data_IF_069874776369
#
_entry.id   IF_069874776369
#
_cell.length_a   1.000
_cell.length_b   1.000
_cell.length_c   1.000
_cell.angle_alpha   90.00
_cell.angle_beta   90.00
_cell.angle_gamma   90.00
#
_symmetry.space_group_name_H-M   'P 1'
#
loop_
_entity.id
_entity.type
_entity.pdbx_description
1 polymer ?
#
# COMPACT_ATOMS: atom_id res chain seq x y z
N UNK A 1 15.22 6.61 18.33
CA UNK A 1 14.05 6.88 17.09
C UNK A 1 14.68 7.77 16.64
N UNK A 2 14.25 7.80 15.04
CA UNK A 2 14.50 9.46 14.36
C UNK A 2 13.30 9.76 14.16
N UNK A 3 12.90 11.05 14.84
CA UNK A 3 11.45 12.22 14.54
C UNK A 3 10.96 11.65 13.34
N UNK A 4 10.06 11.26 12.33
CA UNK A 4 9.53 11.33 11.19
C UNK A 4 8.51 12.66 11.49
N UNK A 5 9.22 14.04 10.32
CA UNK A 5 8.66 14.88 10.30
C UNK A 5 7.26 14.39 9.50
N UNK A 6 6.40 15.65 10.13
CA UNK A 6 4.77 15.41 9.97
C UNK A 6 4.67 15.79 8.29
N UNK A 7 5.66 16.07 7.52
CA UNK A 7 5.26 16.48 5.92
C UNK A 7 6.02 15.36 5.21
N UNK A 8 6.27 14.57 5.85
CA UNK A 8 7.09 13.07 5.08
C UNK A 8 6.03 12.17 5.04
N UNK A 9 5.15 11.91 6.48
CA UNK A 9 3.74 11.07 6.24
C UNK A 9 2.85 11.63 5.65
N UNK A 10 2.00 10.37 4.59
CA UNK A 10 0.12 11.21 5.06
C UNK A 10 0.13 9.32 4.95
N UNK A 11 -1.65 9.87 5.62
CA UNK A 11 -2.66 8.43 6.08
C UNK A 11 -3.69 8.85 4.99
N UNK A 12 -4.43 8.34 4.37
CA UNK A 12 -5.42 8.26 3.21
C UNK A 12 -6.67 7.24 3.74
N UNK A 13 -7.51 7.45 3.53
CA UNK A 13 -8.66 6.45 3.37
C UNK A 13 -10.15 7.31 2.94
N UNK A 14 -11.36 6.54 2.68
CA UNK A 14 -12.63 7.44 1.49
C UNK A 14 -12.83 8.71 2.27
N UNK A 15 -12.89 9.25 2.93
CA UNK A 15 -13.30 10.77 3.48
C UNK A 15 -11.77 11.50 3.12
N UNK A 16 -10.87 11.33 3.05
CA UNK A 16 -9.88 12.19 2.96
C UNK A 16 -9.06 12.41 1.80
N UNK A 17 -9.17 11.03 0.55
CA UNK A 17 -8.10 11.02 -0.58
C UNK A 17 -8.32 12.28 -1.92
N UNK A 18 -10.04 12.46 -1.65
CA UNK A 18 -10.27 13.07 -2.28
C UNK A 18 -9.29 14.91 -2.08
N UNK A 19 -9.26 15.41 -1.12
CA UNK A 19 -9.07 16.77 -0.88
C UNK A 19 -7.43 16.97 -0.15
N UNK A 20 -7.11 15.87 0.15
CA UNK A 20 -6.13 15.69 0.84
C UNK A 20 -4.51 16.40 0.55
N UNK A 21 -4.09 17.24 0.98
CA UNK A 21 -2.70 17.99 0.37
C UNK A 21 -1.48 16.57 0.29
N UNK A 22 -0.81 16.96 -0.82
CA UNK A 22 0.28 15.93 -0.58
C UNK A 22 1.31 16.67 -0.76
N UNK A 23 2.22 16.47 0.08
CA UNK A 23 3.55 17.48 0.05
C UNK A 23 4.82 16.64 -0.77
N UNK A 24 5.56 17.17 -1.93
CA UNK A 24 6.06 16.70 -2.32
C UNK A 24 7.22 15.16 -1.84
N UNK A 25 7.97 15.69 -0.14
CA UNK A 25 8.60 14.89 0.16
C UNK A 25 7.56 13.76 0.96
N UNK A 26 6.74 13.29 0.64
CA UNK A 26 6.08 12.63 1.40
C UNK A 26 7.24 11.02 0.98
N UNK A 27 7.41 10.51 2.22
CA UNK A 27 8.37 9.12 2.40
C UNK A 27 7.40 8.18 3.15
N UNK A 28 6.42 8.20 3.37
CA UNK A 28 5.65 7.26 4.67
C UNK A 28 4.29 7.50 3.88
N UNK A 29 3.56 6.44 3.60
CA UNK A 29 2.18 6.34 3.02
C UNK A 29 1.71 5.23 3.98
N UNK A 30 0.30 5.88 4.83
CA UNK A 30 -0.52 4.69 5.02
C UNK A 30 -1.75 4.55 3.72
N UNK A 31 -2.52 3.98 3.92
CA UNK A 31 -3.57 4.02 3.04
C UNK A 31 -4.47 2.23 3.79
N UNK A 32 -5.85 3.03 4.12
CA UNK A 32 -6.90 2.07 4.76
C UNK A 32 -8.18 2.57 4.07
N UNK A 33 -8.72 0.68 3.59
CA UNK A 33 -9.86 0.45 3.27
C UNK A 33 -10.89 -0.16 4.27
N UNK A 34 -12.19 0.39 4.51
CA UNK A 34 -13.52 0.21 5.56
C UNK A 34 -14.01 -0.60 4.66
N UNK A 35 -14.72 -1.54 5.68
CA UNK A 35 -15.80 -1.91 5.27
C UNK A 35 -17.01 -1.58 4.82
N UNK A 36 -17.12 -0.03 5.17
CA UNK A 36 -17.59 1.02 4.25
C UNK A 36 -17.71 1.34 2.90
N UNK A 37 -16.84 0.88 2.68
CA UNK A 37 -15.51 1.48 1.43
C UNK A 37 -16.30 0.06 0.30
N UNK A 38 -16.45 -0.80 0.62
CA UNK A 38 -17.03 -1.72 -0.45
C UNK A 38 -18.55 -2.16 -0.11
N UNK A 39 -19.21 -1.50 0.75
CA UNK A 39 -20.66 -2.22 1.45
C UNK A 39 -21.47 -2.02 -0.08
N UNK A 40 -21.32 -0.77 -1.01
CA UNK A 40 -21.93 -0.92 -1.64
C UNK A 40 -20.92 -0.26 -3.28
N UNK A 41 -21.91 -0.63 -4.52
CA UNK A 41 -21.00 -0.28 -5.76
C UNK A 41 -20.56 1.28 -5.47
N UNK A 42 -21.51 2.25 -5.31
CA UNK A 42 -21.06 3.38 -5.10
C UNK A 42 -20.17 4.02 -4.44
N UNK A 43 -19.93 3.89 -3.36
CA UNK A 43 -18.40 3.68 -2.16
C UNK A 43 -17.05 3.13 -2.93
N UNK A 44 -17.54 2.08 -3.64
CA UNK A 44 -16.25 1.37 -4.17
C UNK A 44 -15.83 2.40 -4.49
N UNK A 45 -17.03 2.52 -6.16
CA UNK A 45 -16.37 3.55 -7.46
C UNK A 45 -15.78 4.74 -7.20
N UNK A 46 -16.32 5.53 -5.93
CA UNK A 46 -16.27 6.71 -5.65
C UNK A 46 -14.60 6.52 -4.70
N UNK A 47 -14.26 5.45 -4.44
CA UNK A 47 -13.11 5.14 -3.57
C UNK A 47 -11.73 5.27 -4.20
N UNK A 48 -12.37 4.05 -5.47
CA UNK A 48 -11.49 3.51 -6.29
C UNK A 48 -10.85 4.60 -6.94
N UNK A 49 -12.13 5.48 -7.39
CA UNK A 49 -11.65 6.73 -8.46
C UNK A 49 -10.86 7.61 -7.82
N UNK A 50 -10.88 8.02 -6.66
CA UNK A 50 -9.99 8.64 -5.67
C UNK A 50 -8.59 8.16 -5.66
N UNK A 51 -8.79 7.46 -5.38
CA UNK A 51 -7.41 6.28 -5.16
C UNK A 51 -6.50 6.20 -6.76
N UNK A 52 -7.22 6.14 -7.78
CA UNK A 52 -6.55 6.45 -8.79
C UNK A 52 -6.11 7.76 -9.19
N UNK A 53 -6.43 8.86 -8.86
CA UNK A 53 -6.21 10.19 -9.20
C UNK A 53 -4.83 10.34 -8.00
N UNK A 54 -4.54 9.67 -7.12
CA UNK A 54 -4.26 9.76 -6.17
C UNK A 54 -2.65 10.09 -6.66
N UNK A 55 -2.10 9.18 -7.79
CA UNK A 55 -1.10 8.56 -8.45
C UNK A 55 -0.73 10.14 -9.39
N UNK A 56 -1.42 10.94 -9.63
CA UNK A 56 -1.18 12.02 -9.94
C UNK A 56 -0.91 13.10 -9.73
N UNK A 57 -0.89 13.05 -8.02
CA UNK A 57 -0.57 13.80 -6.85
C UNK A 57 0.71 13.08 -5.94
N UNK A 58 0.56 11.99 -6.04
CA UNK A 58 1.85 11.57 -5.14
C UNK A 58 3.03 10.95 -5.75
N UNK A 59 4.37 11.67 -5.45
CA UNK A 59 5.32 10.54 -5.89
C UNK A 59 5.85 9.66 -5.58
N UNK A 60 4.84 8.32 -5.92
CA UNK A 60 5.15 7.36 -5.29
C UNK A 60 6.50 6.65 -5.85
N UNK A 61 7.61 6.59 -6.28
CA UNK A 61 8.97 6.89 -6.24
C UNK A 61 9.53 7.28 -5.45
N UNK A 62 8.94 8.04 -4.70
CA UNK A 62 9.86 8.34 -3.41
C UNK A 62 9.59 7.99 -2.35
N UNK A 63 8.56 7.20 -1.89
CA UNK A 63 8.27 6.10 -0.97
C UNK A 63 8.76 5.26 -0.36
N UNK A 64 9.10 5.26 0.96
CA UNK A 64 9.96 4.16 1.54
C UNK A 64 9.37 3.74 2.39
N UNK A 65 7.97 3.85 2.95
CA UNK A 65 7.39 3.25 3.54
C UNK A 65 5.81 3.21 3.08
N UNK A 66 5.15 1.68 3.04
CA UNK A 66 3.95 1.51 2.66
C UNK A 66 3.20 0.85 3.72
N UNK A 67 2.08 1.40 4.16
CA UNK A 67 1.22 0.18 5.01
C UNK A 67 -0.36 0.47 4.60
N UNK A 68 -0.90 -1.07 4.51
CA UNK A 68 -2.14 -0.75 3.88
C UNK A 68 -2.60 -1.53 5.10
N UNK A 69 -4.03 -0.85 5.30
CA UNK A 69 -4.78 -0.93 6.33
C UNK A 69 -6.29 -1.68 5.91
N UNK A 70 -6.42 -2.39 6.48
CA UNK A 70 -8.34 -3.03 6.76
C UNK A 70 -8.53 -4.33 5.84
N UNK A 71 -9.65 -5.07 5.77
CA UNK A 71 -9.79 -6.25 5.33
C UNK A 71 -9.76 -6.64 3.81
N UNK A 72 -10.25 -5.75 2.85
CA UNK A 72 -10.63 -5.28 1.90
C UNK A 72 -9.75 -4.77 0.50
N UNK A 73 -8.51 -4.51 1.30
CA UNK A 73 -7.66 -4.18 0.01
C UNK A 73 -7.39 -4.82 -1.49
N UNK A 74 -7.84 -6.28 -0.91
CA UNK A 74 -7.68 -7.05 -2.40
C UNK A 74 -8.72 -6.88 -3.18
N UNK A 75 -9.62 -5.68 -2.73
CA UNK A 75 -10.99 -5.46 -3.65
C UNK A 75 -10.33 -4.04 -4.71
N UNK A 76 -9.32 -3.87 -4.15
CA UNK A 76 -8.56 -2.59 -4.50
C UNK A 76 -7.47 -3.09 -5.40
N UNK A 77 -7.09 -4.57 -5.43
CA UNK A 77 -5.56 -4.67 -6.06
C UNK A 77 -5.40 -3.96 -7.14
N UNK A 78 -6.28 -4.37 -8.65
CA UNK A 78 -5.64 -3.57 -9.48
C UNK A 78 -5.24 -2.04 -9.16
N UNK A 79 -5.90 -1.61 -8.44
CA UNK A 79 -5.66 0.19 -8.19
C UNK A 79 -4.69 0.28 -7.66
N UNK A 80 -4.04 -0.52 -6.60
CA UNK A 80 -3.22 -0.58 -6.16
C UNK A 80 -1.81 -0.88 -6.42
N UNK A 81 -2.17 -1.87 -7.65
CA UNK A 81 -1.12 -2.06 -8.57
C UNK A 81 -0.69 -1.18 -9.62
N UNK A 82 -1.64 -0.65 -10.00
CA UNK A 82 -1.05 0.74 -10.78
C UNK A 82 -0.89 2.19 -9.97
N UNK A 83 -1.18 2.23 -8.69
CA UNK A 83 -0.95 3.27 -8.18
C UNK A 83 0.71 3.02 -7.64
N UNK A 84 0.56 2.09 -7.05
CA UNK A 84 2.34 2.03 -6.98
C UNK A 84 3.25 0.92 -7.85
N UNK A 85 2.79 1.59 -9.48
CA UNK A 85 3.53 0.49 -10.21
C UNK A 85 5.26 1.13 -10.26
N UNK A 86 5.30 2.28 -9.61
CA UNK A 86 6.64 3.37 -10.35
C UNK A 86 7.30 3.17 -8.59
N UNK A 87 6.90 2.32 -7.74
CA UNK A 87 7.34 2.37 -6.38
C UNK A 87 8.62 1.72 -6.38
N UNK A 88 10.33 2.44 -6.43
CA UNK A 88 11.16 1.66 -6.56
C UNK A 88 12.47 1.95 -5.04
N UNK A 89 11.87 3.00 -4.82
CA UNK A 89 12.42 3.05 -2.88
C UNK A 89 11.76 2.46 -1.68
N UNK A 90 10.65 2.11 -2.14
CA UNK A 90 10.33 0.95 -0.95
C UNK A 90 11.37 0.16 -0.12
N UNK A 91 11.07 0.39 1.55
CA UNK A 91 12.29 -0.23 2.46
C UNK A 91 10.87 -1.05 3.54
N UNK A 92 10.31 -0.94 3.37
CA UNK A 92 9.36 -1.35 4.45
C UNK A 92 7.95 -1.12 3.68
N UNK A 93 7.35 -2.47 4.28
CA UNK A 93 5.89 -2.90 3.48
C UNK A 93 5.35 -3.29 4.97
N UNK A 94 4.35 -2.79 5.17
CA UNK A 94 3.21 -3.23 6.35
C UNK A 94 1.35 -3.68 5.78
N UNK A 95 1.32 -5.01 5.92
CA UNK A 95 -0.06 -5.22 4.99
C UNK A 95 -0.68 -5.64 6.51
N UNK A 96 -2.43 -5.16 7.01
CA UNK A 96 -3.04 -5.84 7.68
C UNK A 96 -4.19 -5.98 7.16
N UNK A 97 -4.58 -7.06 7.19
CA UNK A 97 -6.32 -7.68 6.48
C UNK A 97 -6.47 -9.47 5.95
N UNK A 98 -6.98 -9.78 5.65
CA UNK A 98 -7.30 -10.69 5.24
C UNK A 98 -7.70 -11.57 3.73
N UNK A 99 -7.43 -10.79 2.98
CA UNK A 99 -7.51 -10.78 1.50
C UNK A 99 -6.48 -10.00 0.35
N UNK A 100 -5.15 -10.53 -0.24
CA UNK A 100 -4.89 -10.37 -1.41
C UNK A 100 -3.60 -11.05 -1.99
N UNK A 101 -3.14 -10.98 -3.15
CA UNK A 101 -1.94 -11.55 -3.38
C UNK A 101 -1.12 -10.05 -3.91
N UNK A 102 0.11 -10.73 -2.77
CA UNK A 102 1.18 -9.28 -3.27
C UNK A 102 1.19 -8.95 -4.64
N UNK A 103 0.88 -10.26 -5.45
CA UNK A 103 1.46 -9.71 -7.52
C UNK A 103 0.39 -9.08 -7.73
N UNK A 104 -0.64 -9.04 -7.61
CA UNK A 104 -1.48 -8.24 -8.18
C UNK A 104 -1.67 -6.96 -6.99
N UNK A 105 -0.74 -6.37 -5.64
CA UNK A 105 -0.76 -4.79 -5.29
C UNK A 105 0.09 -4.48 -5.86
N UNK A 106 1.52 -5.34 -5.92
CA UNK A 106 3.04 -4.74 -6.34
C UNK A 106 3.21 -5.57 -7.38
N UNK A 107 2.86 -4.87 -9.02
CA UNK A 107 2.96 -5.80 -10.31
C UNK A 107 4.87 -6.50 -10.68
N UNK A 108 5.34 -5.76 -10.14
CA UNK A 108 6.96 -5.86 -9.58
C UNK A 108 7.17 -6.58 -8.59
N UNK A 109 6.82 -7.03 -7.48
CA UNK A 109 7.65 -7.02 -6.46
C UNK A 109 9.19 -6.98 -6.24
N UNK A 110 9.48 -8.43 -7.40
CA UNK A 110 10.67 -8.25 -7.49
C UNK A 110 11.76 -7.26 -7.40
N UNK A 111 10.96 -6.14 -7.89
CA UNK A 111 11.95 -4.96 -8.25
C UNK A 111 12.05 -4.10 -7.08
N UNK A 112 11.65 -4.64 -5.89
CA UNK A 112 11.59 -3.46 -4.54
C UNK A 112 12.91 -4.03 -3.85
N UNK A 113 14.11 -4.27 -4.76
CA UNK A 113 15.61 -4.41 -4.19
C UNK A 113 15.93 -3.66 -2.94
N UNK A 114 15.30 -2.84 -2.59
CA UNK A 114 15.68 -2.08 -1.52
C UNK A 114 14.37 -2.01 -0.47
N UNK A 115 13.44 -3.03 -0.26
CA UNK A 115 12.60 -3.69 0.60
C UNK A 115 13.39 -4.60 1.25
N UNK A 116 13.55 -4.21 2.91
CA UNK A 116 13.92 -4.63 3.97
C UNK A 116 13.28 -4.89 4.90
N UNK A 117 12.07 -4.93 5.36
CA UNK A 117 11.10 -4.95 6.20
C UNK A 117 9.33 -5.10 5.52
N UNK A 118 9.11 -6.19 5.45
CA UNK A 118 7.39 -6.58 5.21
C UNK A 118 6.94 -7.82 6.87
N UNK A 119 6.13 -6.69 6.81
CA UNK A 119 5.52 -7.30 7.94
C UNK A 119 3.62 -7.31 7.61
N UNK A 120 3.37 -8.54 7.56
CA UNK A 120 1.76 -8.91 7.40
C UNK A 120 1.45 -9.59 8.49
N UNK A 121 0.25 -8.58 8.66
CA UNK A 121 -0.95 -8.55 9.98
C UNK A 121 -1.98 -9.32 9.54
N UNK A 122 -2.07 -10.63 9.76
CA UNK A 122 -3.48 -11.56 9.07
C UNK A 122 -4.26 -12.38 10.38
N UNK A 123 -5.32 -12.14 9.84
CA UNK A 123 -6.80 -12.53 10.92
C UNK A 123 -6.69 -13.98 10.83
N UNK A 124 -6.78 -14.70 10.05
CA UNK A 124 -6.33 -16.11 9.48
C UNK A 124 -5.45 -16.67 8.48
N UNK A 125 -4.92 -17.61 8.80
CA UNK A 125 -3.37 -18.09 8.53
C UNK A 125 -3.30 -19.10 6.77
N UNK A 126 -4.59 -18.78 6.21
CA UNK A 126 -4.99 -19.88 5.42
C UNK A 126 -4.72 -19.60 3.83
N UNK A 127 -4.88 -18.49 3.44
CA UNK A 127 -4.72 -17.97 1.96
C UNK A 127 -3.26 -17.38 2.01
N UNK A 128 -2.05 -17.06 2.12
CA UNK A 128 -1.07 -16.29 1.91
C UNK A 128 -0.49 -16.84 0.13
N UNK A 129 -0.65 -16.54 -0.81
CA UNK A 129 0.31 -16.26 -1.67
C UNK A 129 1.53 -15.25 -1.26
N UNK A 130 2.51 -15.95 -0.95
CA UNK A 130 3.76 -15.11 -0.47
C UNK A 130 4.20 -15.02 -1.97
N UNK A 131 4.73 -13.92 -2.58
CA UNK A 131 5.31 -13.31 -3.63
C UNK A 131 6.18 -14.79 -3.92
N UNK A 132 5.93 -15.21 -5.19
CA UNK A 132 7.53 -16.17 -5.57
C UNK A 132 8.76 -15.74 -5.93
N UNK A 133 8.64 -14.42 -6.00
CA UNK A 133 10.04 -13.38 -5.44
C UNK A 133 10.52 -13.20 -4.36
N UNK A 134 9.90 -13.22 -3.17
CA UNK A 134 10.47 -13.26 -1.85
C UNK A 134 11.86 -14.53 -1.77
N UNK A 135 11.91 -15.51 -2.10
CA UNK A 135 13.40 -16.22 -1.90
C UNK A 135 13.73 -15.58 -2.85
N UNK A 136 14.12 -14.36 -3.53
CA UNK A 136 15.55 -13.27 -4.26
C UNK A 136 15.84 -12.42 -3.73
N UNK A 137 14.77 -12.63 -2.46
CA UNK A 137 15.59 -10.70 -1.34
C UNK A 137 15.77 -11.11 -0.64
N UNK A 138 17.32 -11.56 -0.76
CA UNK A 138 18.08 -11.92 0.77
C UNK A 138 18.59 -11.18 1.86
N UNK A 139 18.11 -9.99 1.69
CA UNK A 139 18.57 -8.76 2.51
C UNK A 139 17.43 -9.01 3.16
N UNK A 140 15.57 -9.58 3.34
CA UNK A 140 14.83 -9.27 4.02
C UNK A 140 14.81 -10.17 5.39
N UNK A 141 14.54 -9.12 6.37
CA UNK A 141 14.69 -9.59 7.61
C UNK A 141 13.14 -9.62 8.13
N UNK A 142 12.56 -10.68 8.85
CA UNK A 142 11.11 -10.94 9.43
C UNK A 142 10.84 -10.73 10.77
N UNK A 143 10.17 -10.23 10.81
CA UNK A 143 9.92 -9.81 12.46
C UNK A 143 8.06 -10.12 13.29
#
# INVERSE_FOLDING_TARGET
>A
SSQVSSYECISINSSNVKHIQIHPMVRYLSITVDNTDIENKLSFEDYNENLSALGKRLKVENLNTLMLFGDYHGSFAKTFGALFREANAIRAIFLSGVSYDMDDIFHNFAKLVHLRYLRIGMLDYRTISLPSALVRLYHLTGY
#
